data_IF_963765143462
#
_entry.id   IF_963765143462
#
_cell.length_a   1.000
_cell.length_b   1.000
_cell.length_c   1.000
_cell.angle_alpha   90.00
_cell.angle_beta   90.00
_cell.angle_gamma   90.00
#
_symmetry.space_group_name_H-M   'P 1'
#
loop_
_entity.id
_entity.type
_entity.pdbx_description
1 polymer ?
#
# COMPACT_ATOMS: atom_id res chain seq x y z
N UNK A 1 -50.08 16.73 -18.93
CA UNK A 1 -48.91 15.73 -18.39
C UNK A 1 -47.76 16.40 -17.62
N UNK A 2 -47.78 15.66 -16.63
CA UNK A 2 -46.77 16.20 -15.52
C UNK A 2 -45.71 15.57 -15.70
N UNK A 3 -44.20 15.70 -16.02
CA UNK A 3 -42.72 15.39 -15.74
C UNK A 3 -42.25 15.38 -14.15
N UNK A 4 -42.43 14.25 -13.66
CA UNK A 4 -41.76 13.98 -12.68
C UNK A 4 -40.24 13.90 -13.12
N UNK A 5 -39.73 14.80 -12.54
CA UNK A 5 -38.09 14.83 -12.91
C UNK A 5 -37.79 14.13 -11.30
N UNK A 6 -37.28 12.75 -11.70
CA UNK A 6 -36.68 11.84 -10.41
C UNK A 6 -35.07 12.51 -9.99
N UNK A 7 -35.24 13.23 -9.35
CA UNK A 7 -33.92 13.52 -8.89
C UNK A 7 -33.19 11.87 -8.27
N UNK A 8 -31.76 11.61 -9.05
CA UNK A 8 -31.10 10.84 -8.54
C UNK A 8 -30.28 11.77 -7.68
N UNK A 9 -30.70 11.35 -6.17
CA UNK A 9 -29.52 11.84 -4.85
C UNK A 9 -28.30 10.99 -5.45
N UNK A 10 -27.30 11.78 -5.81
CA UNK A 10 -25.49 11.29 -5.93
C UNK A 10 -25.37 11.33 -4.47
N UNK A 11 -25.65 10.10 -3.48
CA UNK A 11 -24.81 10.55 -2.56
C UNK A 11 -23.63 10.45 -2.43
N UNK A 12 -23.56 11.67 -1.90
CA UNK A 12 -21.86 12.49 -2.00
C UNK A 12 -20.96 11.44 -0.64
N UNK A 13 -20.36 11.00 -0.26
CA UNK A 13 -19.39 10.37 0.45
C UNK A 13 -19.11 11.62 1.02
N UNK A 14 -19.47 10.84 2.28
CA UNK A 14 -18.35 12.00 3.78
C UNK A 14 -17.08 12.00 3.99
N UNK A 15 -16.76 12.78 3.55
CA UNK A 15 -15.06 12.43 2.88
C UNK A 15 -14.10 11.83 3.98
N UNK A 16 -14.57 11.19 4.59
CA UNK A 16 -13.60 10.59 5.96
C UNK A 16 -12.91 9.01 5.47
N UNK A 17 -13.62 8.57 4.86
CA UNK A 17 -13.90 6.87 4.41
C UNK A 17 -12.60 6.45 4.88
N UNK A 18 -12.27 5.49 4.88
CA UNK A 18 -11.39 4.18 4.59
C UNK A 18 -11.59 3.30 3.54
N UNK A 19 -12.18 3.08 2.35
CA UNK A 19 -12.63 2.30 1.49
C UNK A 19 -11.91 0.69 1.25
N UNK A 20 -10.67 1.14 1.29
CA UNK A 20 -9.73 0.26 0.88
C UNK A 20 -8.29 0.33 1.57
N UNK A 21 -7.46 -1.07 1.66
CA UNK A 21 -5.94 -0.79 2.41
C UNK A 21 -5.18 0.72 1.56
N UNK A 22 -5.22 1.28 3.06
CA UNK A 22 -3.95 2.62 2.74
C UNK A 22 -5.05 3.85 2.08
N UNK A 23 -6.34 4.09 2.15
CA UNK A 23 -7.44 4.73 2.15
C UNK A 23 -8.18 4.80 0.91
N UNK A 24 -7.20 4.62 -0.11
CA UNK A 24 -7.45 4.88 -1.67
C UNK A 24 -6.94 4.22 -2.56
N UNK A 25 -7.10 3.95 -4.38
CA UNK A 25 -6.16 3.40 -5.10
C UNK A 25 -4.93 3.78 -5.05
N UNK A 26 -4.43 4.50 -5.10
CA UNK A 26 -3.51 5.00 -4.86
C UNK A 26 -2.92 4.50 -3.65
N UNK A 27 -2.97 4.17 -2.59
CA UNK A 27 -2.75 3.96 -1.39
C UNK A 27 -1.52 4.94 -0.28
N UNK A 28 -2.24 5.74 -0.47
CA UNK A 28 -1.27 6.94 -0.19
C UNK A 28 -1.22 6.87 1.43
N UNK A 29 -1.81 6.15 2.17
CA UNK A 29 -2.05 5.91 3.43
C UNK A 29 -2.37 7.17 4.58
N UNK A 30 -2.67 8.25 3.43
CA UNK A 30 -3.67 9.66 4.08
C UNK A 30 -5.40 9.81 4.17
N UNK A 31 -5.78 10.08 5.37
CA UNK A 31 -7.09 10.50 5.38
C UNK A 31 -7.11 11.76 5.66
N UNK A 32 -8.43 12.41 5.41
CA UNK A 32 -9.28 13.60 6.63
C UNK A 32 -9.44 13.64 7.68
N UNK A 33 -9.60 12.29 8.09
CA UNK A 33 -10.02 12.31 9.38
C UNK A 33 -9.33 12.92 10.49
N UNK A 34 -9.38 14.01 11.53
CA UNK A 34 -9.27 14.85 12.57
C UNK A 34 -9.16 13.38 13.37
N UNK A 35 -8.00 13.27 14.35
CA UNK A 35 -7.89 12.73 15.87
C UNK A 35 -7.81 13.72 15.99
N UNK A 36 -8.64 13.83 17.56
CA UNK A 36 -8.45 14.54 18.62
C UNK A 36 -7.64 14.12 20.15
N UNK A 37 -6.44 14.20 20.10
CA UNK A 37 -6.12 13.32 20.97
C UNK A 37 -5.84 14.20 22.08
N UNK A 38 -5.89 13.34 23.49
CA UNK A 38 -6.11 12.13 24.11
C UNK A 38 -6.39 11.01 23.24
N UNK A 39 -6.58 9.99 22.71
CA UNK A 39 -7.68 9.07 22.11
C UNK A 39 -8.00 8.32 23.46
N UNK A 40 -9.23 7.45 23.84
CA UNK A 40 -9.08 5.94 24.21
C UNK A 40 -9.52 5.06 23.55
N UNK A 41 -9.33 3.68 24.08
CA UNK A 41 -9.35 2.64 23.93
C UNK A 41 -11.14 2.11 23.75
N UNK A 42 -11.95 2.36 22.98
CA UNK A 42 -13.74 2.40 22.71
C UNK A 42 -13.92 0.47 22.84
N UNK A 43 -13.20 -0.38 22.39
CA UNK A 43 -13.81 -1.83 22.03
C UNK A 43 -12.63 -2.04 21.33
N UNK A 44 -12.63 -3.73 21.67
CA UNK A 44 -11.28 -4.32 20.96
C UNK A 44 -12.22 -5.84 20.31
N UNK A 45 -12.05 -5.97 19.27
CA UNK A 45 -12.66 -7.53 18.59
C UNK A 45 -11.43 -8.13 18.28
N UNK A 46 -11.93 -9.28 19.00
CA UNK A 46 -11.12 -10.61 19.01
C UNK A 46 -11.89 -11.36 17.96
N UNK A 47 -10.68 -11.95 16.93
CA UNK A 47 -11.31 -12.92 15.91
C UNK A 47 -11.22 -14.08 16.45
N UNK A 48 -11.73 -14.74 15.24
CA UNK A 48 -11.33 -16.66 15.55
C UNK A 48 -9.63 -17.15 15.80
N UNK A 49 -8.63 -16.49 15.32
CA UNK A 49 -7.67 -16.48 15.39
C UNK A 49 -6.85 -15.61 15.50
N UNK A 50 -5.21 -16.15 15.20
CA UNK A 50 -4.34 -15.38 14.70
C UNK A 50 -4.39 -15.28 12.96
N UNK A 51 -3.90 -14.14 12.56
CA UNK A 51 -3.20 -14.47 11.00
C UNK A 51 -2.64 -15.25 10.35
N UNK A 52 -3.37 -15.83 9.27
CA UNK A 52 -2.15 -17.07 8.84
C UNK A 52 -1.61 -16.66 7.64
N UNK A 53 -0.39 -16.34 7.87
CA UNK A 53 0.34 -15.43 6.83
C UNK A 53 0.49 -17.05 5.89
N UNK A 54 0.74 -16.43 4.33
CA UNK A 54 1.11 -16.85 3.48
C UNK A 54 2.26 -17.81 3.20
N UNK A 55 3.51 -16.75 3.59
CA UNK A 55 4.50 -16.82 4.00
C UNK A 55 5.16 -16.95 5.27
N UNK A 56 4.69 -18.26 6.22
CA UNK A 56 5.49 -18.37 7.61
C UNK A 56 6.32 -18.63 7.32
N UNK A 57 7.68 -17.67 8.25
CA UNK A 57 9.06 -17.40 8.85
C UNK A 57 9.67 -17.55 7.64
N UNK A 58 11.12 -17.48 7.69
CA UNK A 58 12.07 -17.30 6.97
C UNK A 58 11.91 -18.20 5.61
N UNK A 59 12.79 -18.51 4.91
CA UNK A 59 13.07 -19.37 3.93
C UNK A 59 14.26 -19.62 4.48
N UNK A 60 14.57 -21.01 4.90
CA UNK A 60 15.60 -21.70 5.64
C UNK A 60 16.82 -21.59 5.08
N UNK A 61 16.75 -21.21 3.55
CA UNK A 61 17.77 -21.52 2.45
C UNK A 61 17.70 -21.25 1.37
N UNK A 62 18.58 -20.20 0.56
CA UNK A 62 18.15 -20.00 -1.34
C UNK A 62 19.55 -20.59 -1.42
N UNK A 63 18.86 -21.81 -2.12
CA UNK A 63 20.06 -22.90 -2.50
C UNK A 63 21.05 -22.25 -3.70
N UNK A 64 20.09 -21.32 -4.50
CA UNK A 64 20.92 -20.77 -5.57
C UNK A 64 21.92 -19.26 -5.09
N UNK A 65 21.32 -18.81 -4.10
CA UNK A 65 22.91 -17.63 -3.62
C UNK A 65 23.45 -18.29 -2.67
N UNK A 66 23.14 -19.55 -2.56
CA UNK A 66 23.60 -19.95 -0.78
C UNK A 66 23.95 -19.26 0.07
N UNK A 67 22.62 -18.62 0.59
CA UNK A 67 21.99 -17.81 1.62
C UNK A 67 21.02 -18.43 2.25
N UNK A 68 21.44 -18.45 3.97
CA UNK A 68 20.99 -19.36 4.61
C UNK A 68 20.35 -17.86 5.59
N UNK A 69 18.98 -18.41 6.13
CA UNK A 69 18.22 -17.38 6.91
C UNK A 69 18.10 -15.99 6.70
N UNK A 70 17.43 -16.73 5.56
CA UNK A 70 16.27 -14.96 4.87
C UNK A 70 15.69 -14.33 5.83
N UNK A 71 15.52 -13.55 5.61
CA UNK A 71 14.16 -12.74 6.11
C UNK A 71 13.42 -12.48 4.81
N UNK A 72 12.18 -13.41 5.76
CA UNK A 72 10.87 -12.83 5.18
C UNK A 72 10.23 -11.44 4.20
N UNK A 73 10.17 -11.54 3.32
CA UNK A 73 9.99 -10.25 2.27
C UNK A 73 8.36 -9.83 2.01
N UNK A 74 7.97 -11.00 2.39
CA UNK A 74 6.29 -10.51 1.50
C UNK A 74 5.47 -10.64 2.90
N UNK A 75 5.17 -8.92 3.19
CA UNK A 75 4.39 -8.93 4.75
C UNK A 75 3.31 -8.22 4.22
N UNK A 76 2.25 -8.78 3.38
CA UNK A 76 1.28 -8.16 3.23
C UNK A 76 0.00 -8.68 3.74
N UNK A 77 0.05 -9.68 4.66
CA UNK A 77 -1.10 -10.49 5.40
C UNK A 77 -0.90 -10.81 6.91
N UNK A 78 0.00 -9.62 7.45
CA UNK A 78 0.37 -10.11 8.93
C UNK A 78 -0.60 -10.16 9.86
N UNK A 79 -2.10 -8.81 9.87
CA UNK A 79 -2.66 -8.63 10.67
C UNK A 79 -4.11 -8.75 9.44
N UNK A 80 -5.45 -8.93 10.41
CA UNK A 80 -6.71 -8.48 9.55
C UNK A 80 -6.66 -7.13 8.72
N UNK A 81 -6.32 -6.40 7.81
CA UNK A 81 -6.31 -4.96 7.26
C UNK A 81 -7.67 -4.55 7.16
N UNK A 82 -7.75 -3.61 7.58
CA UNK A 82 -9.46 -3.44 7.49
C UNK A 82 -9.58 -2.31 6.45
N UNK A 83 -10.81 -2.13 5.83
CA UNK A 83 -11.61 -1.13 5.04
C UNK A 83 -12.93 -0.90 6.08
N UNK A 84 -13.62 0.99 5.79
CA UNK A 84 -14.17 1.23 6.81
C UNK A 84 -15.08 2.06 5.56
N UNK A 85 -16.42 2.58 5.56
CA UNK A 85 -17.06 3.04 5.10
C UNK A 85 -18.86 2.48 5.77
N UNK A 86 -19.57 3.84 5.59
CA UNK A 86 -20.58 3.92 5.88
C UNK A 86 -21.23 3.32 7.29
N UNK A 87 -20.08 3.71 8.15
CA UNK A 87 -20.38 3.59 9.64
C UNK A 87 -20.32 1.65 10.29
N UNK A 88 -19.34 1.14 8.85
CA UNK A 88 -19.02 -0.34 8.95
C UNK A 88 -17.43 -0.57 9.03
N UNK A 89 -17.33 -1.23 9.67
CA UNK A 89 -15.74 -1.95 9.45
C UNK A 89 -15.49 -3.50 8.80
N UNK A 90 -14.51 -3.55 7.48
CA UNK A 90 -14.89 -4.90 6.89
C UNK A 90 -13.34 -5.23 6.74
N UNK A 91 -13.59 -6.56 7.29
CA UNK A 91 -12.15 -7.50 6.86
C UNK A 91 -12.39 -8.62 6.56
N UNK A 92 -10.70 -9.31 5.67
CA UNK A 92 -10.72 -10.62 5.38
C UNK A 92 -9.86 -11.08 6.44
N UNK A 93 -10.43 -12.61 6.45
CA UNK A 93 -9.84 -13.68 7.53
C UNK A 93 -8.85 -14.77 7.01
N UNK A 94 -7.86 -14.73 6.94
CA UNK A 94 -7.13 -16.19 6.56
C UNK A 94 -7.20 -17.02 7.91
N UNK A 95 -7.81 -16.67 9.18
CA UNK A 95 -7.89 -17.68 10.24
C UNK A 95 -8.82 -18.77 10.08
N UNK A 96 -10.36 -17.85 9.61
CA UNK A 96 -11.39 -18.67 9.29
C UNK A 96 -12.20 -19.06 7.92
N UNK A 97 -11.38 -17.93 7.11
CA UNK A 97 -11.86 -18.29 5.69
C UNK A 97 -13.11 -17.36 5.12
N UNK A 98 -13.34 -16.28 5.98
CA UNK A 98 -14.21 -15.45 6.02
C UNK A 98 -14.06 -14.16 5.54
N UNK A 99 -15.21 -13.59 4.79
CA UNK A 99 -15.43 -12.17 5.05
C UNK A 99 -16.13 -11.62 6.13
N UNK A 100 -15.42 -10.50 6.69
CA UNK A 100 -16.18 -9.99 8.32
C UNK A 100 -16.53 -8.75 7.92
N UNK A 101 -17.85 -8.38 8.27
CA UNK A 101 -18.29 -6.83 8.99
C UNK A 101 -18.29 -6.91 10.26
N UNK A 102 -17.60 -5.67 10.86
CA UNK A 102 -18.36 -5.23 11.99
C UNK A 102 -18.99 -3.76 12.16
N UNK A 103 -19.65 -3.46 12.79
CA UNK A 103 -19.98 -2.26 13.54
C UNK A 103 -19.04 -1.42 13.68
N UNK A 104 -18.98 -0.25 12.82
CA UNK A 104 -17.37 0.57 13.56
C UNK A 104 -17.74 1.31 14.73
N UNK A 105 -18.78 1.15 14.98
CA UNK A 105 -18.66 2.05 16.60
C UNK A 105 -18.33 1.00 17.97
N UNK A 106 -19.45 -0.34 17.59
CA UNK A 106 -19.08 -1.18 18.90
C UNK A 106 -18.32 -1.87 18.52
N UNK A 107 -17.91 -2.35 17.77
CA UNK A 107 -16.86 -3.75 17.13
C UNK A 107 -17.97 -4.79 16.96
N UNK A 108 -19.18 -4.79 17.15
CA UNK A 108 -20.14 -6.58 17.15
C UNK A 108 -19.97 -6.47 15.63
N UNK A 109 -20.35 -8.28 15.27
CA UNK A 109 -20.31 -8.47 14.19
C UNK A 109 -21.54 -8.47 13.62
N UNK A 110 -21.89 -7.61 12.47
CA UNK A 110 -22.83 -7.55 11.65
C UNK A 110 -23.61 -9.10 10.97
N UNK A 111 -22.22 -9.40 10.18
CA UNK A 111 -21.88 -10.33 9.02
C UNK A 111 -20.94 -10.96 8.67
N UNK A 112 -21.22 -12.28 8.39
CA UNK A 112 -19.73 -12.66 7.53
C UNK A 112 -20.04 -13.75 6.44
N UNK A 113 -19.30 -13.69 5.97
CA UNK A 113 -19.45 -14.81 4.51
C UNK A 113 -18.18 -15.52 4.66
N UNK A 114 -18.60 -16.91 4.60
CA UNK A 114 -17.36 -17.98 4.18
C UNK A 114 -17.04 -18.00 2.35
N UNK A 115 -15.34 -17.60 2.28
CA UNK A 115 -15.41 -18.25 1.14
C UNK A 115 -14.35 -19.87 1.14
N UNK A 116 -14.25 -20.47 0.14
CA UNK A 116 -13.66 -21.86 0.28
C UNK A 116 -12.05 -22.03 0.69
N UNK A 117 -11.38 -20.78 0.92
CA UNK A 117 -10.19 -20.54 0.93
C UNK A 117 -9.80 -19.49 1.54
N UNK A 118 -8.34 -18.93 2.68
CA UNK A 118 -8.42 -17.64 2.97
C UNK A 118 -8.31 -16.59 2.19
N UNK A 119 -8.72 -15.73 2.62
CA UNK A 119 -9.02 -13.97 2.69
C UNK A 119 -8.02 -13.57 3.34
N UNK A 120 -6.89 -12.77 2.59
CA UNK A 120 -5.71 -12.08 3.32
C UNK A 120 -5.35 -11.09 2.91
N UNK A 121 -6.35 -10.24 2.39
CA UNK A 121 -6.38 -8.77 1.60
C UNK A 121 -7.90 -7.84 2.56
N UNK A 122 -7.33 -6.88 2.93
CA UNK A 122 -8.11 -5.81 2.95
C UNK A 122 -9.15 -5.80 1.66
N UNK A 123 -10.51 -5.94 1.91
CA UNK A 123 -11.83 -5.66 0.81
C UNK A 123 -11.32 -4.10 0.36
N UNK A 124 -12.08 -4.02 -0.77
CA UNK A 124 -12.50 -2.85 -1.14
C UNK A 124 -14.06 -2.54 -1.36
N UNK A 125 -14.29 -1.22 -0.67
CA UNK A 125 -16.14 -1.28 -0.30
C UNK A 125 -15.81 -0.16 -1.34
N UNK A 126 -17.16 -0.15 -1.74
CA UNK A 126 -17.54 0.80 -3.10
C UNK A 126 -18.92 0.71 -3.61
N UNK A 127 -19.09 2.11 -3.31
CA UNK A 127 -21.36 2.20 -3.77
C UNK A 127 -22.17 1.09 -3.48
N UNK A 128 -21.82 0.43 -1.78
CA UNK A 128 -22.18 -0.16 -1.08
C UNK A 128 -22.21 -2.10 -1.23
N UNK A 129 -20.91 -1.86 -1.67
CA UNK A 129 -20.23 -3.17 -2.15
C UNK A 129 -19.18 -3.54 -1.88
N UNK A 130 -18.75 -4.94 -1.14
CA UNK A 130 -17.56 -5.54 -0.77
C UNK A 130 -16.98 -6.31 -1.61
N UNK A 131 -15.74 -5.75 -2.23
CA UNK A 131 -14.85 -6.48 -2.86
C UNK A 131 -13.47 -7.35 -2.37
N UNK A 132 -13.62 -8.68 -2.69
CA UNK A 132 -12.70 -9.66 -1.71
C UNK A 132 -11.94 -10.60 -2.71
N UNK A 133 -10.80 -11.02 -3.13
CA UNK A 133 -9.73 -12.26 -3.19
C UNK A 133 -9.96 -13.26 -2.88
N UNK A 134 -10.04 -14.38 -2.56
CA UNK A 134 -9.50 -15.24 -1.93
C UNK A 134 -8.84 -16.50 -2.42
N UNK A 135 -7.93 -17.12 -1.90
CA UNK A 135 -6.68 -18.07 -1.98
C UNK A 135 -7.32 -19.27 -2.80
N UNK A 136 -8.79 -19.71 -3.24
CA UNK A 136 -9.46 -20.34 -3.88
C UNK A 136 -9.56 -19.78 -5.18
N UNK A 137 -9.06 -18.38 -5.63
CA UNK A 137 -9.16 -18.37 -6.85
C UNK A 137 -9.98 -17.34 -7.45
N UNK A 138 -11.13 -17.14 -6.55
CA UNK A 138 -12.13 -16.65 -6.76
C UNK A 138 -12.04 -15.28 -6.48
N UNK A 139 -12.92 -14.20 -6.56
CA UNK A 139 -13.14 -12.78 -6.43
C UNK A 139 -14.89 -12.73 -6.00
N UNK A 140 -15.05 -12.22 -4.37
CA UNK A 140 -16.76 -11.77 -4.30
C UNK A 140 -17.03 -10.49 -4.33
N UNK A 141 -18.04 -10.10 -4.64
CA UNK A 141 -18.79 -9.34 -4.55
C UNK A 141 -19.77 -9.20 -3.61
N UNK A 142 -20.11 -8.75 -2.16
CA UNK A 142 -20.81 -9.10 -1.17
C UNK A 142 -21.83 -7.66 -1.24
N UNK A 143 -22.64 -7.27 -0.84
CA UNK A 143 -23.79 -5.91 -0.47
C UNK A 143 -23.28 -5.83 1.11
N UNK A 144 -22.88 -4.75 1.27
CA UNK A 144 -21.76 -4.30 1.95
C UNK A 144 -23.18 -4.39 3.62
N UNK A 145 -24.51 -3.42 3.57
CA UNK A 145 -25.30 -3.65 4.71
C UNK A 145 -25.63 -5.38 5.42
N UNK A 146 -25.17 -6.75 4.36
CA UNK A 146 -26.37 -7.60 5.33
C UNK A 146 -25.14 -9.00 4.60
N UNK A 147 -24.15 -8.94 4.10
CA UNK A 147 -23.73 -9.92 3.35
C UNK A 147 -23.99 -10.49 2.12
N UNK A 148 -25.10 -10.24 2.08
CA UNK A 148 -25.74 -11.30 0.76
C UNK A 148 -24.57 -10.80 -0.84
N UNK A 149 -24.17 -12.25 -1.28
CA UNK A 149 -23.54 -12.39 -2.30
C UNK A 149 -24.22 -11.62 -3.36
N UNK A 150 -23.74 -10.58 -4.17
CA UNK A 150 -24.20 -9.81 -5.68
C UNK A 150 -23.74 -10.49 -6.52
N UNK A 151 -22.14 -10.87 -6.88
CA UNK A 151 -21.81 -11.89 -7.50
C UNK A 151 -20.26 -12.45 -7.09
N UNK A 152 -19.77 -13.60 -7.88
CA UNK A 152 -18.27 -14.02 -7.54
C UNK A 152 -17.90 -14.58 -9.16
N UNK A 153 -16.69 -14.35 -9.38
CA UNK A 153 -15.89 -14.58 -10.44
C UNK A 153 -14.88 -15.29 -10.16
N UNK A 154 -14.33 -16.28 -11.18
CA UNK A 154 -13.05 -17.38 -11.34
C UNK A 154 -12.02 -16.74 -12.06
N UNK A 155 -11.32 -15.69 -11.95
CA UNK A 155 -10.31 -15.37 -12.63
C UNK A 155 -9.72 -16.69 -12.98
N UNK A 156 -8.94 -17.58 -12.80
CA UNK A 156 -8.20 -18.66 -12.87
C UNK A 156 -9.13 -19.58 -14.09
N UNK A 157 -8.57 -20.59 -14.58
CA UNK A 157 -9.26 -20.98 -15.84
C UNK A 157 -9.87 -22.49 -15.74
N UNK A 158 -9.59 -22.81 -14.30
CA UNK A 158 -10.55 -23.91 -13.45
C UNK A 158 -10.31 -24.04 -12.09
N UNK A 159 -10.73 -25.19 -11.70
CA UNK A 159 -10.63 -25.18 -9.93
C UNK A 159 -9.72 -26.21 -9.80
N UNK A 160 -8.41 -26.36 -9.91
CA UNK A 160 -7.40 -27.13 -9.52
C UNK A 160 -6.90 -26.43 -8.18
N UNK A 161 -6.79 -27.29 -7.10
CA UNK A 161 -6.54 -26.76 -6.12
C UNK A 161 -5.30 -27.55 -5.84
N UNK A 162 -4.55 -27.20 -4.61
CA UNK A 162 -3.12 -28.10 -4.39
C UNK A 162 -2.99 -27.75 -2.63
N UNK A 163 -2.42 -28.17 -2.00
CA UNK A 163 -2.20 -28.35 -0.32
C UNK A 163 -1.67 -26.66 -0.42
N UNK A 164 -1.47 -25.71 0.80
CA UNK A 164 -0.62 -25.05 0.99
C UNK A 164 -1.07 -23.92 2.01
N UNK A 165 0.24 -23.89 2.88
CA UNK A 165 -0.14 -23.69 4.81
C UNK A 165 -1.11 -24.53 5.15
N UNK A 166 -1.03 -26.08 5.09
CA UNK A 166 -2.36 -26.47 6.06
C UNK A 166 -3.53 -26.39 5.38
N UNK A 167 -3.90 -26.03 4.29
CA UNK A 167 -5.16 -25.29 3.62
C UNK A 167 -4.94 -25.93 2.13
N UNK A 168 -5.95 -26.34 1.55
CA UNK A 168 -6.71 -26.32 0.56
C UNK A 168 -6.22 -25.03 -0.40
N UNK A 169 -5.66 -24.76 -1.55
CA UNK A 169 -5.69 -23.26 -1.97
C UNK A 169 -5.92 -23.55 -3.51
N UNK A 170 -6.33 -22.81 -4.46
CA UNK A 170 -6.30 -22.75 -5.93
C UNK A 170 -5.22 -22.70 -6.36
N UNK A 171 -4.77 -23.29 -7.35
CA UNK A 171 -3.19 -23.52 -8.09
C UNK A 171 -2.74 -22.59 -8.95
N UNK A 172 -4.22 -21.22 -8.89
CA UNK A 172 -3.95 -19.72 -9.19
C UNK A 172 -4.78 -18.84 -8.10
N UNK A 173 -4.22 -18.89 -6.91
CA UNK A 173 -5.26 -17.79 -5.99
C UNK A 173 -4.95 -16.90 -6.19
N UNK A 174 -5.93 -15.74 -5.24
CA UNK A 174 -6.19 -14.27 -5.71
C UNK A 174 -4.98 -13.99 -4.34
N UNK A 175 -3.51 -13.73 -4.81
CA UNK A 175 -2.53 -13.20 -3.82
C UNK A 175 -2.48 -11.61 -4.17
N UNK A 176 -3.11 -10.64 -4.67
CA UNK A 176 -3.09 -9.34 -4.67
C UNK A 176 -4.87 -8.89 -3.64
N UNK A 177 -4.41 -7.70 -3.22
CA UNK A 177 -5.77 -6.93 -2.70
C UNK A 177 -6.64 -6.42 -4.07
N UNK A 178 -7.91 -6.33 -4.12
CA UNK A 178 -8.28 -5.68 -5.46
C UNK A 178 -8.14 -4.28 -5.04
N UNK A 179 -7.93 -3.36 -6.41
CA UNK A 179 -8.04 -2.37 -6.64
C UNK A 179 -9.26 -1.69 -7.72
N UNK A 180 -10.18 -0.65 -7.32
CA UNK A 180 -11.45 -0.46 -7.96
C UNK A 180 -11.40 1.02 -8.37
N UNK A 181 -11.32 1.41 -9.71
CA UNK A 181 -11.04 2.90 -10.20
C UNK A 181 -12.27 2.82 -11.06
N UNK A 182 -12.95 3.66 -11.76
CA UNK A 182 -14.10 4.27 -12.30
C UNK A 182 -14.96 3.47 -12.84
N UNK A 183 -14.94 2.56 -11.46
CA UNK A 183 -16.46 1.30 -11.67
C UNK A 183 -15.76 -0.05 -12.26
N UNK A 184 -14.39 0.08 -12.33
CA UNK A 184 -13.76 -1.15 -13.14
C UNK A 184 -13.00 -1.89 -11.60
N UNK A 185 -13.38 -3.43 -11.34
CA UNK A 185 -12.10 -3.67 -10.52
C UNK A 185 -10.78 -4.39 -11.10
N UNK A 186 -9.72 -4.23 -10.54
CA UNK A 186 -8.56 -4.91 -11.13
C UNK A 186 -8.38 -6.03 -10.05
N UNK A 187 -7.97 -7.15 -10.53
CA UNK A 187 -7.36 -8.26 -9.60
C UNK A 187 -6.35 -9.06 -10.74
N UNK A 188 -5.65 -9.48 -9.28
CA UNK A 188 -4.48 -10.77 -9.99
C UNK A 188 -4.71 -12.04 -9.80
N UNK A 189 -4.63 -13.30 -10.34
CA UNK A 189 -4.82 -14.44 -9.89
C UNK A 189 -3.47 -15.48 -10.29
N UNK A 190 -2.80 -16.24 -9.45
CA UNK A 190 -1.75 -16.62 -9.81
C UNK A 190 -0.85 -16.72 -9.28
N UNK A 191 -0.10 -17.87 -8.79
CA UNK A 191 1.52 -17.20 -7.94
C UNK A 191 2.92 -18.42 -8.37
N UNK A 192 2.29 -19.06 -9.71
CA UNK A 192 3.47 -19.80 -9.93
C UNK A 192 3.54 -19.44 -11.55
N UNK A 193 4.92 -18.81 -11.98
CA UNK A 193 4.83 -18.50 -13.88
C UNK A 193 4.25 -19.38 -14.54
N UNK A 194 4.75 -21.04 -14.38
CA UNK A 194 4.62 -21.83 -15.20
C UNK A 194 3.39 -22.44 -15.70
N UNK A 195 2.58 -21.70 -14.29
CA UNK A 195 0.72 -22.11 -14.52
C UNK A 195 0.52 -21.34 -15.03
N UNK A 196 0.71 -19.84 -15.50
CA UNK A 196 0.40 -18.74 -15.65
C UNK A 196 -0.44 -17.63 -14.65
N UNK A 197 -0.16 -16.29 -14.82
CA UNK A 197 -0.92 -15.55 -13.78
C UNK A 197 -1.33 -14.61 -14.19
N UNK A 198 -2.83 -14.45 -13.96
CA UNK A 198 -4.20 -13.64 -14.61
C UNK A 198 -4.39 -12.09 -14.28
N UNK A 199 -4.17 -11.24 -15.14
CA UNK A 199 -4.51 -10.21 -14.45
C UNK A 199 -5.84 -9.88 -15.25
N UNK A 200 -6.91 -9.48 -14.61
CA UNK A 200 -8.36 -8.97 -15.04
C UNK A 200 -8.43 -7.87 -14.53
N UNK A 201 -9.84 -6.92 -15.10
CA UNK A 201 -10.38 -6.22 -15.20
C UNK A 201 -11.56 -6.58 -14.74
N UNK A 202 -12.81 -6.45 -14.18
CA UNK A 202 -14.10 -7.01 -13.61
C UNK A 202 -15.15 -5.67 -13.31
N UNK A 203 -16.15 -5.43 -14.32
CA UNK A 203 -17.40 -4.37 -13.94
C UNK A 203 -17.49 -4.88 -12.33
N UNK A 204 -17.43 -3.55 -11.39
CA UNK A 204 -18.00 -3.45 -9.91
C UNK A 204 -19.69 -4.32 -10.06
N UNK A 205 -20.42 -3.80 -11.17
CA UNK A 205 -21.91 -3.74 -11.00
C UNK A 205 -22.40 -5.02 -11.55
N UNK A 206 -21.22 -5.98 -11.98
CA UNK A 206 -21.96 -7.62 -12.64
C UNK A 206 -21.01 -8.41 -12.48
N UNK A 207 -19.42 -7.90 -12.16
CA UNK A 207 -18.36 -9.08 -12.27
C UNK A 207 -17.73 -9.37 -14.02
N UNK A 208 -18.84 -8.73 -14.63
CA UNK A 208 -18.64 -9.52 -16.03
C UNK A 208 -16.61 -8.65 -16.52
N UNK A 209 -16.17 -9.64 -16.72
CA UNK A 209 -14.76 -9.47 -17.36
C UNK A 209 -14.84 -8.24 -18.56
N UNK A 210 -14.21 -7.28 -18.25
CA UNK A 210 -14.18 -6.10 -19.40
C UNK A 210 -12.92 -6.75 -19.84
N UNK A 211 -11.51 -7.24 -19.51
CA UNK A 211 -10.53 -7.80 -20.05
C UNK A 211 -9.70 -8.62 -19.10
N UNK A 212 -9.21 -9.84 -19.93
CA UNK A 212 -8.50 -11.14 -18.78
C UNK A 212 -6.87 -11.66 -20.06
N UNK A 213 -5.94 -11.18 -19.03
CA UNK A 213 -4.56 -11.47 -20.23
C UNK A 213 -3.63 -12.65 -19.17
N UNK A 214 -2.98 -13.09 -19.55
CA UNK A 214 -2.23 -14.61 -18.92
C UNK A 214 -0.90 -14.11 -19.00
N UNK A 215 0.30 -14.16 -17.93
CA UNK A 215 1.36 -14.07 -18.18
C UNK A 215 2.05 -15.32 -17.21
N UNK A 216 3.25 -15.77 -18.30
CA UNK A 216 3.94 -17.07 -17.76
C UNK A 216 5.26 -16.65 -17.06
N UNK A 217 5.57 -15.31 -16.54
CA UNK A 217 6.99 -14.97 -16.48
C UNK A 217 6.82 -14.03 -15.10
N UNK A 218 5.55 -13.72 -14.72
CA UNK A 218 5.34 -13.11 -13.02
C UNK A 218 4.31 -13.77 -12.37
N UNK A 219 4.90 -13.25 -10.92
CA UNK A 219 4.22 -13.86 -9.62
C UNK A 219 3.70 -12.78 -8.81
N UNK A 220 2.38 -11.80 -9.35
CA UNK A 220 1.81 -11.18 -8.37
C UNK A 220 2.12 -11.69 -6.91
N UNK A 221 2.12 -10.43 -6.39
CA UNK A 221 1.62 -10.53 -4.45
C UNK A 221 1.70 -9.10 -3.82
N UNK A 222 0.95 -8.84 -3.26
CA UNK A 222 0.54 -7.37 -2.68
C UNK A 222 -0.37 -6.75 -3.11
N UNK A 223 -0.60 -5.64 -2.44
CA UNK A 223 -1.76 -4.47 -2.90
C UNK A 223 -1.51 -4.02 -4.75
N UNK A 224 -2.85 -4.52 -4.94
CA UNK A 224 -2.83 -3.48 -6.50
C UNK A 224 -2.94 -1.86 -6.59
N UNK A 225 -2.17 -0.87 -7.36
CA UNK A 225 -2.47 0.18 -7.22
C UNK A 225 -3.15 0.64 -8.46
N UNK A 226 -3.58 1.91 -8.46
CA UNK A 226 -4.37 2.64 -9.69
C UNK A 226 -3.79 3.86 -9.89
N UNK A 227 -3.36 4.36 -10.99
CA UNK A 227 -3.16 6.26 -11.47
C UNK A 227 -4.34 6.46 -12.22
N UNK A 228 -4.43 7.36 -13.04
CA UNK A 228 -5.08 7.79 -14.21
C UNK A 228 -5.31 6.65 -15.16
N UNK A 229 -4.02 6.22 -15.41
CA UNK A 229 -3.80 5.56 -16.70
C UNK A 229 -3.28 3.99 -16.46
N UNK A 230 -2.51 4.13 -15.54
CA UNK A 230 -2.03 2.67 -15.30
C UNK A 230 -2.15 1.84 -14.23
N UNK A 231 -2.09 0.70 -13.81
CA UNK A 231 -2.34 -0.46 -13.07
C UNK A 231 -0.67 -1.03 -13.01
N UNK A 232 -0.56 -0.62 -11.65
CA UNK A 232 0.64 -1.13 -10.59
C UNK A 232 0.10 -2.59 -10.60
N UNK A 233 1.26 -3.44 -10.33
CA UNK A 233 1.19 -4.76 -9.76
C UNK A 233 2.08 -5.01 -9.32
N UNK A 234 1.89 -5.20 -7.91
CA UNK A 234 3.35 -5.82 -7.10
C UNK A 234 3.56 -7.04 -7.49
N UNK A 235 4.98 -7.61 -7.52
CA UNK A 235 5.77 -8.90 -7.74
C UNK A 235 6.26 -9.32 -7.00
N UNK A 236 6.36 -8.85 -4.99
CA UNK A 236 6.91 -9.26 -4.37
C UNK A 236 8.91 -9.07 -4.13
N UNK A 237 8.85 -10.42 -4.66
CA UNK A 237 10.70 -10.51 -4.78
C UNK A 237 11.07 -10.05 -6.16
N UNK A 238 10.39 -9.52 -6.99
CA UNK A 238 10.63 -8.66 -8.43
C UNK A 238 10.20 -7.16 -8.18
N UNK A 239 10.65 -6.18 -8.74
CA UNK A 239 10.65 -4.82 -8.91
C UNK A 239 8.83 -5.15 -9.58
N UNK A 240 7.64 -3.90 -9.59
CA UNK A 240 6.34 -3.82 -9.78
C UNK A 240 6.59 -4.34 -11.56
N UNK A 241 5.30 -4.44 -11.87
CA UNK A 241 5.11 -4.20 -13.42
C UNK A 241 3.95 -2.95 -13.83
N UNK A 242 3.98 -2.77 -14.82
CA UNK A 242 3.09 -1.50 -15.18
C UNK A 242 2.35 -1.90 -16.68
N UNK A 243 1.15 -1.89 -16.26
CA UNK A 243 -0.31 -2.23 -17.30
C UNK A 243 -0.97 -1.06 -17.80
N UNK A 244 -1.17 -0.86 -18.84
CA UNK A 244 -2.43 -0.24 -19.88
C UNK A 244 -3.83 -0.67 -18.64
N UNK A 245 -4.71 0.19 -18.23
CA UNK A 245 -5.81 -0.26 -17.58
C UNK A 245 -6.95 0.00 -18.51
N UNK A 246 -6.84 -0.24 -19.69
CA UNK A 246 -7.66 0.34 -20.52
C UNK A 246 -7.79 -1.21 -21.40
N UNK A 247 -6.99 -2.32 -21.41
CA UNK A 247 -6.84 -3.61 -22.15
C UNK A 247 -5.96 -4.67 -21.59
N UNK A 248 -5.52 -4.18 -20.05
CA UNK A 248 -4.42 -5.10 -19.69
C UNK A 248 -3.09 -4.89 -19.90
N UNK A 249 -2.47 -4.29 -21.41
CA UNK A 249 -1.21 -4.91 -21.80
C UNK A 249 -0.36 -4.29 -21.01
N UNK A 250 0.70 -5.78 -20.80
CA UNK A 250 1.77 -5.32 -20.01
C UNK A 250 2.57 -4.58 -20.52
N UNK A 251 2.92 -2.94 -20.39
CA UNK A 251 3.82 -2.00 -20.97
C UNK A 251 5.68 -2.27 -20.68
N UNK A 252 5.56 -2.32 -19.01
CA UNK A 252 7.36 -2.71 -18.88
C UNK A 252 6.98 -3.28 -17.47
N UNK A 253 8.13 -3.77 -16.93
CA UNK A 253 8.72 -3.82 -15.51
C UNK A 253 9.50 -2.83 -15.21
N UNK A 254 9.19 -2.19 -13.95
CA UNK A 254 10.33 -1.13 -13.42
C UNK A 254 11.21 -1.44 -12.67
N UNK A 255 12.17 -0.81 -12.92
CA UNK A 255 13.83 -1.00 -12.50
C UNK A 255 13.86 -0.80 -10.98
N UNK A 256 14.74 -1.22 -10.33
CA UNK A 256 14.85 -0.21 -9.04
C UNK A 256 14.71 -1.40 -7.80
N UNK A 257 14.66 -1.10 -6.62
CA UNK A 257 14.56 -2.29 -5.64
C UNK A 257 13.11 -2.76 -5.74
N UNK A 258 13.01 -3.90 -5.10
CA UNK A 258 11.65 -4.81 -4.85
C UNK A 258 11.37 -4.80 -3.36
N UNK A 259 10.13 -4.50 -3.32
CA UNK A 259 9.27 -4.81 -1.71
C UNK A 259 7.51 -4.72 -1.60
N UNK A 260 7.40 -5.02 -0.61
CA UNK A 260 5.83 -5.38 -0.26
C UNK A 260 5.31 -4.04 -0.35
N UNK A 261 5.96 -2.60 -0.21
CA UNK A 261 5.53 -1.67 -0.04
C UNK A 261 5.55 -0.76 -1.38
N UNK A 262 4.14 -0.02 -1.90
CA UNK A 262 3.94 1.21 -2.92
C UNK A 262 2.83 1.82 -2.85
N UNK A 263 3.00 3.51 -3.09
CA UNK A 263 2.22 4.05 -3.37
C UNK A 263 2.33 4.59 -5.02
N UNK A 264 1.27 5.30 -4.98
CA UNK A 264 1.07 6.55 -6.50
C UNK A 264 1.30 7.62 -5.43
N UNK A 265 1.97 8.29 -6.49
CA UNK A 265 2.46 9.77 -5.84
C UNK A 265 2.33 10.61 -7.57
N UNK A 266 1.39 10.74 -7.72
CA UNK A 266 1.04 11.71 -9.07
C UNK A 266 0.55 10.28 -10.04
N UNK A 267 1.41 10.34 -10.90
CA UNK A 267 1.68 9.33 -11.90
C UNK A 267 2.54 8.10 -11.91
N UNK A 268 3.47 8.53 -10.64
CA UNK A 268 4.92 8.00 -10.19
C UNK A 268 4.75 6.70 -9.17
N UNK A 269 5.30 6.08 -9.18
CA UNK A 269 5.31 4.81 -8.16
C UNK A 269 6.54 4.98 -7.20
N UNK A 270 6.36 4.88 -6.26
CA UNK A 270 7.35 4.41 -4.95
C UNK A 270 7.21 2.98 -4.43
N UNK A 271 8.01 2.54 -4.53
CA UNK A 271 7.95 0.88 -3.73
C UNK A 271 9.35 1.08 -3.19
N UNK A 272 9.37 -0.39 -2.58
CA UNK A 272 10.36 -0.91 -1.92
C UNK A 272 10.13 -1.06 0.01
N UNK A 273 11.06 -1.35 0.46
CA UNK A 273 12.01 -1.05 0.71
C UNK A 273 12.87 -2.30 0.10
N UNK A 274 13.54 -2.60 -0.88
CA UNK A 274 14.43 -3.73 -1.43
C UNK A 274 15.22 -4.34 -0.36
N UNK A 275 16.14 -5.32 -0.77
CA UNK A 275 17.68 -5.52 0.04
C UNK A 275 18.13 -4.53 0.93
N UNK A 276 18.32 -3.31 0.66
CA UNK A 276 19.32 -2.52 0.79
C UNK A 276 18.38 -1.20 2.03
N UNK A 277 17.25 -1.41 2.32
CA UNK A 277 16.28 -0.27 3.23
C UNK A 277 16.12 0.84 2.51
N UNK A 278 16.07 0.89 0.83
CA UNK A 278 16.04 2.02 0.05
C UNK A 278 14.59 1.65 -0.85
N UNK A 279 13.48 2.60 -0.77
CA UNK A 279 12.76 3.09 -1.60
C UNK A 279 13.19 3.97 -2.85
N UNK A 280 12.53 3.26 -4.35
CA UNK A 280 12.75 3.80 -6.00
C UNK A 280 11.47 4.59 -5.74
N UNK A 281 11.47 6.29 -6.61
CA UNK A 281 10.25 6.28 -7.04
C UNK A 281 10.67 6.21 -8.70
N UNK A 282 10.26 5.57 -9.25
CA UNK A 282 9.96 5.86 -11.26
C UNK A 282 8.50 6.50 -11.60
N UNK A 283 8.69 6.63 -12.97
CA UNK A 283 7.79 7.02 -13.57
C UNK A 283 6.94 6.15 -14.45
N UNK A 284 5.53 6.35 -14.39
CA UNK A 284 4.97 5.48 -15.00
C UNK A 284 5.25 5.23 -16.80
N UNK A 285 6.34 6.23 -17.03
CA UNK A 285 7.47 5.55 -18.46
C UNK A 285 8.55 4.72 -17.88
N UNK A 286 8.96 4.38 -16.60
CA UNK A 286 9.60 3.79 -16.37
C UNK A 286 11.34 4.05 -15.55
N UNK A 287 11.42 5.37 -15.90
CA UNK A 287 12.69 6.16 -15.42
C UNK A 287 12.75 6.40 -13.87
N UNK A 288 13.84 5.52 -13.62
CA UNK A 288 14.21 6.16 -11.97
C UNK A 288 14.20 7.40 -12.13
N UNK A 289 13.46 7.99 -11.14
CA UNK A 289 13.31 9.55 -10.69
C UNK A 289 14.30 10.08 -9.67
N UNK A 290 13.62 9.10 -8.52
CA UNK A 290 14.60 9.43 -6.84
C UNK A 290 14.48 8.10 -6.31
N UNK A 291 15.74 7.96 -4.78
CA UNK A 291 15.51 7.09 -4.43
C UNK A 291 15.88 7.44 -3.25
N UNK A 292 15.23 6.74 -1.71
CA UNK A 292 15.01 7.34 -0.49
C UNK A 292 15.14 6.22 0.38
N UNK A 293 15.67 6.58 1.74
CA UNK A 293 15.79 5.39 2.68
C UNK A 293 14.64 5.68 3.50
N UNK A 294 14.37 4.20 3.52
CA UNK A 294 12.67 4.30 4.27
C UNK A 294 12.30 2.78 4.02
N UNK A 295 10.97 2.55 4.49
CA UNK A 295 9.94 1.57 4.53
C UNK A 295 8.91 2.06 3.94
N UNK A 296 8.09 3.03 4.83
CA UNK A 296 7.15 3.40 4.11
C UNK A 296 7.12 5.02 3.57
N UNK A 297 6.24 5.34 3.06
CA UNK A 297 6.37 6.57 2.34
C UNK A 297 4.99 7.07 2.26
N UNK A 298 4.36 8.14 3.34
CA UNK A 298 2.96 9.29 3.08
C UNK A 298 3.42 10.07 2.11
N UNK A 299 2.82 10.44 1.10
CA UNK A 299 2.54 11.70 0.03
C UNK A 299 1.70 12.69 0.01
N UNK A 300 1.54 13.83 0.33
CA UNK A 300 0.52 15.03 0.28
C UNK A 300 0.76 15.56 -0.73
N UNK A 301 0.06 16.85 -0.67
CA UNK A 301 0.37 18.28 -1.68
C UNK A 301 1.72 18.98 -0.99
N UNK A 302 3.15 18.71 -1.18
CA UNK A 302 4.09 19.66 -1.08
C UNK A 302 5.04 19.04 0.44
N UNK A 303 4.32 18.15 0.63
CA UNK A 303 5.31 17.59 1.79
C UNK A 303 5.29 16.04 2.02
N UNK A 304 6.34 15.41 2.00
CA UNK A 304 6.05 13.76 1.87
C UNK A 304 6.77 13.11 3.29
N UNK A 305 6.01 12.15 3.64
CA UNK A 305 6.79 11.83 5.43
C UNK A 305 7.38 10.43 5.28
N UNK A 306 8.69 9.54 5.65
CA UNK A 306 9.39 9.29 5.40
C UNK A 306 9.51 8.00 6.80
N UNK A 307 9.47 7.11 6.90
CA UNK A 307 9.39 6.07 8.24
C UNK A 307 10.38 5.06 7.75
N UNK A 308 11.28 5.09 8.92
CA UNK A 308 11.86 3.76 9.02
C UNK A 308 11.82 3.35 9.88
N UNK A 309 12.93 2.24 10.33
CA UNK A 309 12.69 1.22 11.40
C UNK A 309 13.05 2.19 12.67
N UNK A 310 13.49 3.18 12.72
CA UNK A 310 13.94 4.30 14.08
C UNK A 310 13.95 5.42 13.91
N UNK A 311 13.22 6.23 12.81
CA UNK A 311 12.87 7.56 12.41
C UNK A 311 12.04 7.65 11.77
N UNK A 312 11.12 8.63 12.00
CA UNK A 312 10.26 9.26 11.08
C UNK A 312 10.95 11.15 11.24
N UNK A 313 10.27 11.21 9.28
CA UNK A 313 10.96 12.58 9.21
C UNK A 313 9.90 13.03 7.65
N UNK A 314 9.97 14.54 7.49
CA UNK A 314 9.01 15.14 6.87
C UNK A 314 10.35 15.69 6.11
N UNK A 315 9.83 16.16 4.60
CA UNK A 315 10.54 16.07 3.47
C UNK A 315 9.68 16.89 2.34
N UNK A 316 10.46 18.22 1.93
CA UNK A 316 9.84 18.40 0.41
C UNK A 316 10.00 17.94 -0.42
N UNK A 317 8.82 16.49 -1.09
CA UNK A 317 9.28 15.93 -2.14
C UNK A 317 9.74 16.07 -3.44
N UNK A 318 9.17 17.21 -3.54
CA UNK A 318 9.09 18.09 -5.62
C UNK A 318 10.52 18.53 -5.28
N UNK A 319 11.09 19.47 -4.18
CA UNK A 319 12.49 19.71 -4.34
C UNK A 319 13.33 18.75 -4.43
N UNK A 320 13.37 17.60 -3.40
CA UNK A 320 14.33 16.40 -3.37
C UNK A 320 14.79 15.63 -4.80
N UNK A 321 13.30 15.64 -5.05
CA UNK A 321 13.17 15.08 -6.80
C UNK A 321 13.59 15.63 -7.75
N UNK A 322 14.00 16.84 -7.97
CA UNK A 322 14.00 17.91 -8.54
C UNK A 322 15.76 18.13 -8.36
N UNK A 323 16.04 17.96 -7.89
CA UNK A 323 17.60 18.06 -7.29
C UNK A 323 18.30 16.69 -7.33
N UNK A 324 17.34 15.60 -6.98
CA UNK A 324 18.27 14.60 -7.14
C UNK A 324 18.25 14.02 -8.91
N UNK A 325 17.21 14.40 -9.10
CA UNK A 325 17.24 14.29 -10.85
C UNK A 325 18.55 15.14 -11.85
N UNK A 326 18.88 16.32 -11.08
CA UNK A 326 19.85 17.22 -11.67
C UNK A 326 20.96 17.08 -11.10
N UNK A 327 21.57 16.04 -9.73
CA UNK A 327 22.31 15.36 -9.40
C UNK A 327 22.83 14.48 -10.75
N UNK A 328 21.93 13.18 -10.69
CA UNK A 328 22.35 12.61 -11.58
C UNK A 328 22.42 12.79 -12.83
N UNK A 329 21.66 13.84 -13.55
CA UNK A 329 22.48 14.55 -15.09
C UNK A 329 23.97 14.98 -14.67
N UNK A 330 24.01 15.67 -13.74
CA UNK A 330 25.27 16.30 -13.91
C UNK A 330 26.41 15.07 -13.59
N UNK A 331 26.44 14.07 -12.92
CA UNK A 331 27.02 12.65 -11.81
C UNK A 331 27.39 12.08 -13.30
N UNK A 332 26.12 11.73 -14.43
CA UNK A 332 26.26 11.25 -15.95
C UNK A 332 27.25 12.17 -16.84
N UNK A 333 27.09 13.17 -17.15
CA UNK A 333 27.53 14.25 -17.97
C UNK A 333 28.97 14.21 -17.60
N UNK A 334 29.41 14.62 -16.27
CA UNK A 334 31.01 14.27 -15.28
C UNK A 334 31.51 13.27 -15.78
N UNK A 335 30.74 11.96 -16.20
CA UNK A 335 31.52 10.42 -16.18
C UNK A 335 31.74 10.75 -17.34
N UNK A 336 30.95 11.09 -18.28
CA UNK A 336 31.35 11.34 -19.75
C UNK A 336 32.74 12.05 -20.26
N UNK A 337 32.54 13.51 -19.84
CA UNK A 337 33.48 14.66 -19.73
C UNK A 337 34.78 13.90 -18.92
N UNK A 338 34.48 13.24 -18.31
CA UNK A 338 36.46 12.29 -17.63
C UNK A 338 36.95 11.01 -18.02
N UNK A 339 35.54 10.57 -18.84
CA UNK A 339 36.62 8.98 -20.07
C UNK A 339 37.25 10.01 -20.98
N UNK A 340 36.53 11.00 -21.76
CA UNK A 340 36.82 11.96 -23.01
C UNK A 340 38.31 12.56 -23.03
N UNK A 341 38.60 12.96 -21.38
CA UNK A 341 39.42 14.09 -21.15
C UNK A 341 40.56 13.80 -21.57
N UNK A 342 41.09 12.49 -21.79
CA UNK A 342 42.06 12.05 -22.09
C UNK A 342 42.91 11.89 -23.30
N UNK A 343 41.92 12.14 -24.33
CA UNK A 343 41.61 12.11 -25.97
C UNK A 343 41.09 13.58 -26.11
N UNK A 344 41.25 14.72 -25.40
CA UNK A 344 41.09 16.05 -25.88
C UNK A 344 41.90 16.76 -25.79
N UNK A 345 42.86 18.01 -26.52
CA UNK A 345 43.51 18.93 -26.70
C UNK A 345 43.53 20.44 -27.04
N UNK A 346 44.31 21.17 -26.61
CA UNK A 346 43.79 22.52 -26.55
C UNK A 346 42.59 23.28 -26.11
N UNK A 347 41.54 23.54 -26.94
CA UNK A 347 40.56 24.47 -26.38
C UNK A 347 39.56 23.65 -26.24
N UNK A 348 39.70 22.33 -26.75
CA UNK A 348 38.58 21.48 -26.14
C UNK A 348 38.73 21.11 -24.84
N UNK A 349 39.81 20.47 -24.78
CA UNK A 349 40.01 19.98 -23.55
C UNK A 349 40.38 21.44 -22.21
N UNK A 350 40.21 22.23 -22.43
CA UNK A 350 40.04 23.48 -21.67
C UNK A 350 38.56 23.85 -21.50
N UNK A 351 38.15 23.66 -22.33
CA UNK A 351 35.99 23.38 -22.22
C UNK A 351 36.18 22.28 -21.05
N UNK A 352 36.13 21.46 -21.58
CA UNK A 352 35.93 20.06 -20.68
C UNK A 352 36.40 20.29 -19.54
N UNK A 353 37.23 20.94 -18.63
CA UNK A 353 38.20 20.86 -17.58
C UNK A 353 37.45 22.19 -16.71
N UNK A 354 37.18 23.45 -17.55
CA UNK A 354 35.96 24.34 -16.91
C UNK A 354 34.58 24.08 -16.82
N UNK A 355 33.79 23.25 -17.52
CA UNK A 355 32.11 22.32 -17.12
C UNK A 355 32.64 21.78 -16.19
N UNK A 356 33.59 20.38 -15.71
CA UNK A 356 33.94 19.60 -14.76
C UNK A 356 33.91 20.54 -13.52
N UNK A 357 34.94 21.46 -13.80
CA UNK A 357 34.86 22.11 -12.49
C UNK A 357 33.53 22.87 -12.06
N UNK A 358 32.93 23.76 -12.90
CA UNK A 358 31.26 24.31 -12.62
C UNK A 358 30.36 23.36 -12.27
N UNK A 359 30.41 22.02 -12.76
CA UNK A 359 29.57 21.46 -12.48
C UNK A 359 30.08 20.35 -10.83
N UNK A 360 31.29 20.35 -10.40
CA UNK A 360 31.51 19.81 -9.16
C UNK A 360 30.77 21.08 -7.86
N UNK A 361 31.11 22.48 -8.54
CA UNK A 361 30.26 23.35 -7.69
C UNK A 361 29.41 23.22 -7.82
N UNK A 362 28.42 23.01 -8.48
CA UNK A 362 26.72 22.53 -8.47
C UNK A 362 26.66 21.65 -8.02
N UNK A 363 27.21 20.87 -7.94
CA UNK A 363 26.82 19.46 -6.95
C UNK A 363 27.25 19.99 -5.39
N UNK A 364 28.08 20.40 -5.27
CA UNK A 364 27.76 20.97 -3.98
C UNK A 364 27.04 21.78 -3.43
N UNK A 365 26.11 22.67 -4.09
CA UNK A 365 25.12 23.55 -3.85
C UNK A 365 24.16 22.79 -3.69
N UNK A 366 23.68 21.44 -4.43
CA UNK A 366 22.88 20.80 -4.32
C UNK A 366 22.78 19.17 -3.60
N UNK A 367 23.91 19.09 -3.11
CA UNK A 367 23.81 18.57 -1.38
C UNK A 367 23.61 19.24 -0.35
N UNK A 368 23.78 20.88 -0.35
CA UNK A 368 23.77 21.54 0.65
C UNK A 368 21.89 21.54 0.76
N UNK A 369 21.00 21.58 -0.46
CA UNK A 369 19.65 22.13 -0.91
C UNK A 369 18.84 20.84 -0.65
N UNK A 370 19.75 19.59 -0.88
CA UNK A 370 19.12 18.08 -0.43
C UNK A 370 18.72 18.00 0.67
N UNK A 371 20.02 18.75 2.11
CA UNK A 371 19.61 18.76 3.22
C UNK A 371 18.40 19.35 3.65
N UNK A 372 18.66 20.50 3.42
CA UNK A 372 17.38 21.43 3.70
C UNK A 372 15.90 21.07 2.93
N UNK A 373 16.26 19.64 2.09
CA UNK A 373 14.14 19.53 2.00
C UNK A 373 14.16 18.69 2.69
N UNK A 374 14.83 18.65 4.19
CA UNK A 374 14.46 17.73 5.25
C UNK A 374 13.69 18.89 5.98
N UNK A 375 12.65 18.24 6.38
CA UNK A 375 11.87 19.94 7.59
C UNK A 375 12.15 19.83 8.52
N UNK A 376 12.01 18.54 9.21
CA UNK A 376 12.73 17.51 10.26
C UNK A 376 12.88 16.06 10.55
N UNK A 377 13.49 16.12 11.64
CA UNK A 377 13.24 14.76 12.04
C UNK A 377 13.12 14.09 13.55
N UNK A 378 12.84 12.84 13.90
CA UNK A 378 12.48 12.45 14.74
C UNK A 378 12.59 10.72 14.96
N UNK A 379 13.17 10.81 16.34
CA UNK A 379 13.46 9.23 16.80
C UNK A 379 11.61 8.73 16.49
N UNK A 380 11.78 7.34 16.22
CA UNK A 380 10.45 6.89 16.42
C UNK A 380 10.59 5.53 16.38
N UNK A 381 10.19 4.34 17.48
CA UNK A 381 10.23 3.34 17.84
C UNK A 381 9.55 2.41 17.39
N UNK A 382 8.53 2.82 16.43
CA UNK A 382 7.49 2.46 16.02
C UNK A 382 7.61 1.67 14.44
N UNK A 383 7.86 0.67 14.37
CA UNK A 383 8.77 0.09 13.10
C UNK A 383 7.81 -0.25 11.83
N UNK A 384 6.52 -0.57 12.27
CA UNK A 384 5.76 -1.95 11.33
C UNK A 384 4.72 -0.96 10.61
N UNK A 385 4.51 0.64 10.73
CA UNK A 385 3.51 1.25 9.87
C UNK A 385 3.35 2.42 10.04
N UNK A 386 2.82 3.19 8.78
CA UNK A 386 2.47 4.61 9.44
C UNK A 386 1.29 5.27 8.25
N UNK A 387 0.27 6.12 9.26
CA UNK A 387 -0.58 6.76 8.51
C UNK A 387 -0.46 7.90 8.82
N UNK A 388 -1.56 9.27 7.75
CA UNK A 388 -1.34 10.26 8.28
C UNK A 388 -3.42 10.92 8.12
N UNK A 389 -3.46 10.80 9.63
CA UNK A 389 -4.76 11.14 9.79
C UNK A 389 -5.24 12.67 10.09
N UNK A 390 -5.81 13.81 9.07
CA UNK A 390 -5.38 14.95 9.44
C UNK A 390 -3.93 15.29 9.44
N UNK A 391 -3.64 16.29 10.64
CA UNK A 391 -2.53 16.68 11.02
C UNK A 391 -1.79 15.92 12.28
N UNK A 392 -2.16 14.42 12.10
CA UNK A 392 -1.20 13.74 13.18
C UNK A 392 -0.61 12.00 12.58
N UNK A 393 0.76 12.05 12.29
CA UNK A 393 1.30 10.65 11.93
C UNK A 393 0.95 10.01 12.89
N UNK A 394 0.32 8.51 12.35
CA UNK A 394 0.46 7.29 13.44
C UNK A 394 1.16 6.12 13.10
N UNK A 395 2.34 5.79 14.35
CA UNK A 395 3.06 5.09 13.85
C UNK A 395 2.47 2.94 14.56
N UNK A 396 2.59 2.56 14.31
CA UNK A 396 2.63 1.00 14.61
C UNK A 396 3.79 0.60 15.25
N UNK A 397 3.75 0.02 16.45
CA UNK A 397 5.01 -0.22 17.25
C UNK A 397 4.22 -2.13 17.59
N UNK A 398 5.28 -2.61 18.45
CA UNK A 398 5.15 -3.65 19.07
C UNK A 398 4.85 -3.67 20.47
N UNK A 399 3.18 -3.98 20.73
CA UNK A 399 2.36 -3.96 21.90
C UNK A 399 2.08 -2.36 22.16
N UNK A 400 2.30 -1.49 21.34
CA UNK A 400 2.06 -0.18 20.95
C UNK A 400 1.75 0.63 20.24
N UNK A 401 1.09 1.72 19.90
CA UNK A 401 0.77 2.15 18.78
C UNK A 401 1.38 4.41 19.93
N UNK A 402 1.89 4.59 18.33
CA UNK A 402 2.12 6.26 18.69
C UNK A 402 1.52 7.42 17.61
N UNK A 403 1.34 8.75 18.41
CA UNK A 403 1.15 9.60 17.49
C UNK A 403 2.20 10.87 17.02
N UNK A 404 2.51 11.53 16.54
CA UNK A 404 3.10 12.44 16.23
C UNK A 404 2.43 13.84 15.32
N UNK A 405 2.76 14.63 15.73
CA UNK A 405 2.25 15.99 15.20
C UNK A 405 3.04 16.03 13.56
N UNK A 406 2.50 16.18 12.39
CA UNK A 406 3.04 15.76 11.24
C UNK A 406 3.11 17.16 11.04
N UNK A 407 3.38 18.54 11.19
CA UNK A 407 4.41 19.59 11.12
C UNK A 407 5.58 19.49 11.84
N UNK A 408 6.18 19.50 12.91
CA UNK A 408 7.41 18.67 13.82
C UNK A 408 7.79 18.06 13.99
N UNK A 409 6.85 16.92 14.47
CA UNK A 409 6.86 15.43 14.62
C UNK A 409 6.73 15.49 16.26
N UNK A 410 6.43 16.26 16.85
CA UNK A 410 5.79 15.95 18.32
C UNK A 410 5.42 14.83 19.01
N UNK A 411 5.83 14.34 19.20
CA UNK A 411 4.97 12.94 20.12
C UNK A 411 3.82 13.30 20.58
N UNK A 412 2.49 13.02 19.99
CA UNK A 412 1.20 13.67 20.84
C UNK A 412 0.51 12.68 21.91
N UNK A 413 1.12 11.05 21.50
CA UNK A 413 0.30 10.49 22.20
C UNK A 413 0.63 9.29 22.23
N UNK A 414 0.51 8.18 23.04
CA UNK A 414 1.04 6.85 22.45
C UNK A 414 -0.68 5.53 23.68
N UNK A 415 -0.69 4.33 22.75
CA UNK A 415 -1.64 4.00 23.93
C UNK A 415 -1.29 2.37 23.67
N UNK A 416 -1.45 1.10 24.40
CA UNK A 416 -0.99 -0.15 24.53
C UNK A 416 -1.93 -0.55 23.22
N UNK A 417 -1.81 -1.48 22.65
CA UNK A 417 -2.21 -3.00 21.48
C UNK A 417 -2.01 -4.18 22.19
N UNK A 418 -2.72 -4.83 21.68
CA UNK A 418 -2.30 -6.58 21.79
C UNK A 418 -1.66 -6.90 20.69
N UNK A 419 -0.34 -7.03 20.84
CA UNK A 419 0.67 -7.18 19.68
C UNK A 419 1.20 -6.16 19.16
N UNK A 420 1.51 -6.83 17.49
CA UNK A 420 2.62 -6.29 16.18
C UNK A 420 1.45 -5.31 16.00
N UNK A 421 0.99 -4.15 15.90
CA UNK A 421 0.22 -2.97 15.28
C UNK A 421 0.80 -2.72 13.76
N UNK A 422 0.61 -4.18 12.62
CA UNK A 422 0.82 -4.01 11.43
C UNK A 422 -0.31 -3.04 10.48
N UNK A 423 -1.66 -2.98 10.74
CA UNK A 423 -2.91 -2.40 10.08
C UNK A 423 -2.99 -1.65 10.85
N UNK A 424 -2.93 0.09 10.12
CA UNK A 424 -3.70 1.34 10.71
C UNK A 424 -4.82 1.63 9.91
N UNK A 425 -6.07 2.17 10.25
CA UNK A 425 -6.68 2.80 9.71
C UNK A 425 -7.56 3.89 10.24
N UNK A 426 -7.67 5.30 9.73
CA UNK A 426 -8.38 6.38 10.79
C UNK A 426 -9.90 6.96 9.70
N UNK A 427 -11.03 7.09 10.36
CA UNK A 427 -11.88 7.50 9.76
C UNK A 427 -12.77 8.32 10.52
N UNK A 428 -13.56 8.75 10.60
CA UNK A 428 -14.50 9.55 11.38
C UNK A 428 -14.07 10.18 12.60
N UNK A 429 -12.79 10.47 12.93
CA UNK A 429 -12.36 10.47 14.08
C UNK A 429 -12.05 9.70 15.15
N UNK A 430 -12.08 8.19 14.72
CA UNK A 430 -11.92 7.27 15.38
C UNK A 430 -10.17 6.58 14.59
N UNK A 431 -9.74 5.70 15.48
CA UNK A 431 -8.50 5.02 15.01
C UNK A 431 -8.77 3.39 15.25
N UNK A 432 -8.25 3.14 14.06
CA UNK A 432 -8.93 1.34 13.69
C UNK A 432 -7.05 0.63 14.01
N UNK A 433 -6.89 -0.35 14.63
CA UNK A 433 -5.64 -0.70 14.79
C UNK A 433 -5.66 -2.11 14.95
N UNK A 434 -5.22 -3.34 13.61
CA UNK A 434 -5.01 -4.26 13.71
C UNK A 434 -3.59 -5.34 13.43
N UNK A 435 -3.82 -6.07 14.47
CA UNK A 435 -2.14 -6.40 15.20
C UNK A 435 -2.10 -8.46 14.51
N UNK A 436 -1.12 -8.18 14.78
CA UNK A 436 -0.73 -9.95 14.52
C UNK A 436 -1.51 -11.27 15.50
N UNK A 437 -1.73 -10.47 16.78
CA UNK A 437 -2.41 -11.46 17.88
C UNK A 437 -3.94 -11.67 17.01
N UNK A 438 -4.33 -11.48 15.94
CA UNK A 438 -5.83 -10.73 15.35
C UNK A 438 -6.67 -10.43 16.22
N UNK A 439 -6.59 -9.25 16.95
CA UNK A 439 -7.20 -8.05 17.69
C UNK A 439 -7.08 -7.14 16.59
N UNK A 440 -8.31 -6.51 16.44
CA UNK A 440 -8.87 -5.31 16.24
C UNK A 440 -8.94 -4.32 17.18
N UNK A 441 -8.34 -3.09 17.16
CA UNK A 441 -8.73 -2.17 18.12
C UNK A 441 -9.07 -0.65 17.85
N UNK A 442 -10.34 0.09 18.27
CA UNK A 442 -10.79 0.74 17.94
C UNK A 442 -10.39 1.92 19.21
N UNK A 443 -10.04 3.01 18.66
CA UNK A 443 -9.78 4.33 19.88
C UNK A 443 -9.92 5.62 19.01
N UNK A 444 -11.10 6.10 20.04
CA UNK A 444 -11.88 7.30 19.88
C UNK A 444 -11.82 8.35 21.01
N UNK A 445 -12.90 9.57 20.77
CA UNK A 445 -12.86 10.56 21.68
C UNK A 445 -13.80 10.16 23.07
N UNK A 446 -13.79 10.23 24.55
CA UNK A 446 -14.91 9.67 25.09
C UNK A 446 -15.82 10.41 24.78
N UNK A 447 -16.97 10.14 24.98
CA UNK A 447 -18.52 11.10 24.80
C UNK A 447 -18.38 11.45 25.74
N UNK A 448 -19.18 12.71 25.86
CA UNK A 448 -19.22 13.86 26.61
C UNK A 448 -20.09 13.07 27.71
N UNK A 449 -20.71 12.40 27.84
CA UNK A 449 -21.89 11.67 28.75
C UNK A 449 -21.63 11.05 30.17
N UNK A 450 -20.02 11.06 30.41
CA UNK A 450 -19.59 10.09 31.59
C UNK A 450 -19.10 11.18 32.62
N UNK A 451 -18.71 12.05 31.85
CA UNK A 451 -18.81 13.27 33.43
C UNK A 451 -20.04 13.53 34.00
N UNK A 452 -21.26 13.16 33.87
CA UNK A 452 -22.44 13.69 34.77
C UNK A 452 -23.44 12.81 35.45
N UNK A 453 -22.18 11.93 36.17
CA UNK A 453 -23.06 11.10 37.13
C UNK A 453 -21.78 11.59 38.68
#
# INVERSE_FOLDING_TARGET
MLYTTLLLAATAFSGADWPTFRGNAARTGASKADLAFPLTEEWVHSGSGRPQNAWPGPARHDLYNKVVNLTPRLWFDRAFYVSIADGRLFFGSSADEQIHCLDAETGEELWSYYTEAPVRFAPTVVGGKVIAGSDDGVVYCLRASNGELIWKERIAPDDQRLPGNGRMISLWPVRTGVVVSNGVAYVTAGLFPSEGSYVAALKVSSGDTVWKNNYKDMAPQGYLLASKDHLFVPASRSTPYVFDRRDGKRLRQLGGNSGTFAIVANDDLVFGPGKTGDMTEASGSGAQIASFKGQHMIVTRGTSYIHTTTELSALKREEFVSLTKERGELNKRRGELTSSLPNLSGADKSKAERELKRSAERLGEIEVAIRECILWRRVCDEPLDVILAGDALIAGGEDYIAAYAAKDGAKLWTAPVDGRAYGLAADDGKLYVSTDSGAIHCFGNPSEEEDSK
#
